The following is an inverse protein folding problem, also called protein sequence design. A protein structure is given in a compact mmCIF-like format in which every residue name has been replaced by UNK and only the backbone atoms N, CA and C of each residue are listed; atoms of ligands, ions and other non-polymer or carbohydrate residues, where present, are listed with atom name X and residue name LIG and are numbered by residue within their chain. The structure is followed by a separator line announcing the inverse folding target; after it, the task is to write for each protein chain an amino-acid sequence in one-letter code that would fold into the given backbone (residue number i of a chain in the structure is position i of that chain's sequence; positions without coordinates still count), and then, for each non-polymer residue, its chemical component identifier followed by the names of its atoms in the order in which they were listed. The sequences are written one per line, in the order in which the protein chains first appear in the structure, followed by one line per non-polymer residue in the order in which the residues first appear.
data_IF_383759146036
#
_entry.id   IF_383759146036
#
_cell.length_a   1.000
_cell.length_b   1.000
_cell.length_c   1.000
_cell.angle_alpha   90.00
_cell.angle_beta   90.00
_cell.angle_gamma   90.00
#
_symmetry.space_group_name_H-M   'P 1'
#
loop_
_entity.id
_entity.type
_entity.pdbx_description
1 polymer ?
#
# COMPACT_ATOMS: atom_id res chain seq x y z
N UNK A 1 24.71 42.02 -37.50
CA UNK A 1 25.55 43.98 -37.56
C UNK A 1 26.12 43.51 -35.82
N UNK A 2 27.37 43.32 -35.63
CA UNK A 2 28.50 43.45 -34.87
C UNK A 2 27.81 44.30 -33.50
N UNK A 3 28.75 43.45 -32.37
CA UNK A 3 29.46 44.00 -31.00
C UNK A 3 29.94 45.42 -31.39
N UNK A 4 30.42 46.27 -29.99
CA UNK A 4 31.85 46.25 -29.81
C UNK A 4 31.29 45.98 -28.15
N UNK A 5 32.77 45.83 -27.66
CA UNK A 5 33.14 45.78 -26.27
C UNK A 5 33.75 47.57 -25.86
N UNK A 6 33.90 47.76 -24.45
CA UNK A 6 35.31 48.35 -23.78
C UNK A 6 35.29 48.71 -22.71
N UNK A 7 36.13 48.00 -21.71
CA UNK A 7 37.03 48.41 -21.13
C UNK A 7 36.74 50.23 -20.46
N UNK A 8 37.22 50.00 -19.40
CA UNK A 8 38.45 51.05 -18.78
C UNK A 8 38.26 50.89 -16.89
N UNK A 9 39.61 50.88 -16.95
CA UNK A 9 40.05 51.10 -15.28
C UNK A 9 40.28 52.44 -14.74
N UNK A 10 40.22 52.57 -13.64
CA UNK A 10 41.63 53.66 -12.47
C UNK A 10 40.84 53.23 -11.24
N UNK A 11 42.27 53.03 -10.16
CA UNK A 11 42.91 53.60 -9.38
C UNK A 11 42.75 54.79 -8.47
N UNK A 12 42.74 54.46 -7.16
CA UNK A 12 43.37 55.03 -6.69
C UNK A 12 43.88 54.74 -4.84
N UNK A 13 45.16 54.83 -4.48
CA UNK A 13 45.29 54.25 -3.50
C UNK A 13 45.59 55.23 -2.19
N UNK A 14 45.96 54.11 -0.82
CA UNK A 14 46.37 54.96 0.21
C UNK A 14 45.39 55.02 1.48
N UNK A 15 45.71 54.68 2.89
CA UNK A 15 47.06 54.89 3.23
C UNK A 15 46.58 54.01 4.51
N UNK A 16 47.96 53.64 4.81
CA UNK A 16 49.04 52.92 6.31
C UNK A 16 48.25 53.59 7.78
N UNK A 17 47.92 52.62 8.37
CA UNK A 17 48.50 53.12 10.07
C UNK A 17 48.41 51.25 10.74
N UNK A 18 49.57 51.08 11.30
CA UNK A 18 50.71 50.02 11.57
C UNK A 18 49.43 49.77 13.41
N UNK A 19 48.97 49.03 14.59
CA UNK A 19 49.41 48.97 15.45
C UNK A 19 49.42 47.13 15.92
N UNK A 20 50.68 47.09 15.81
CA UNK A 20 51.28 45.47 16.30
C UNK A 20 50.51 44.97 18.32
N UNK A 21 49.52 44.41 17.80
CA UNK A 21 49.47 43.79 19.19
C UNK A 21 49.93 42.11 19.26
N UNK A 22 50.97 41.51 19.50
CA UNK A 22 50.94 40.27 19.63
C UNK A 22 49.66 38.87 20.37
N UNK A 23 49.51 38.37 19.86
CA UNK A 23 49.10 37.08 20.19
C UNK A 23 50.06 35.77 19.68
N UNK A 24 50.10 35.63 21.37
CA UNK A 24 50.72 34.11 21.89
C UNK A 24 50.60 32.85 20.85
N UNK A 25 51.16 32.50 19.84
CA UNK A 25 50.77 31.25 19.16
C UNK A 25 50.28 29.83 20.21
N UNK A 26 49.30 29.11 20.11
CA UNK A 26 49.23 28.32 21.34
C UNK A 26 48.56 27.74 19.69
N UNK A 27 49.72 26.59 19.77
CA UNK A 27 50.13 25.03 19.16
C UNK A 27 48.98 24.16 19.13
N UNK A 28 47.56 24.12 18.68
CA UNK A 28 46.88 23.24 19.08
C UNK A 28 46.80 21.98 18.39
N UNK A 29 47.52 20.94 19.04
CA UNK A 29 48.31 19.56 18.08
C UNK A 29 46.77 18.99 17.53
N UNK A 30 47.73 18.42 16.40
CA UNK A 30 46.53 17.84 15.52
C UNK A 30 45.39 16.48 15.75
N UNK A 31 46.28 16.03 17.11
CA UNK A 31 45.67 15.27 18.20
C UNK A 31 43.89 16.09 18.49
N UNK A 32 44.35 16.93 19.29
CA UNK A 32 42.59 17.64 19.93
C UNK A 32 41.63 18.49 18.27
N UNK A 33 41.73 18.23 17.41
CA UNK A 33 40.88 18.60 16.30
C UNK A 33 40.45 17.60 15.87
N UNK A 34 41.04 16.08 16.16
CA UNK A 34 40.08 15.20 15.90
C UNK A 34 39.05 14.13 16.44
N UNK A 35 39.29 14.27 18.21
CA UNK A 35 38.43 14.13 19.35
C UNK A 35 37.31 15.16 19.31
N UNK A 36 37.89 16.45 19.28
CA UNK A 36 36.14 17.41 18.83
C UNK A 36 35.27 16.91 17.54
N UNK A 37 35.41 16.54 16.49
CA UNK A 37 35.11 16.29 15.37
C UNK A 37 34.46 14.96 15.55
N UNK A 38 34.89 13.88 16.02
CA UNK A 38 34.30 12.57 16.51
C UNK A 38 33.43 12.67 17.41
N UNK A 39 33.11 13.48 18.60
CA UNK A 39 32.33 13.64 20.20
C UNK A 39 30.92 14.68 18.88
N UNK A 40 30.87 15.07 17.81
CA UNK A 40 29.69 15.71 16.85
C UNK A 40 29.03 15.11 16.22
N UNK A 41 29.89 13.81 15.59
CA UNK A 41 29.46 12.61 14.48
C UNK A 41 28.27 11.60 15.34
N UNK A 42 28.46 11.41 16.36
CA UNK A 42 27.95 10.26 17.36
C UNK A 42 26.70 11.06 18.52
N UNK A 43 25.76 12.51 18.16
CA UNK A 43 24.55 12.57 18.76
C UNK A 43 23.61 13.10 17.78
N UNK A 44 23.50 12.69 16.13
CA UNK A 44 22.94 12.73 15.64
C UNK A 44 22.18 10.84 15.00
N UNK A 45 21.92 10.59 15.98
CA UNK A 45 21.12 9.35 15.81
C UNK A 45 20.16 9.14 16.62
N UNK A 46 19.38 9.38 16.59
CA UNK A 46 17.89 9.56 16.34
C UNK A 46 17.33 8.32 16.42
N UNK A 47 17.16 7.53 17.93
CA UNK A 47 16.69 6.58 17.71
C UNK A 47 15.09 6.65 16.98
N UNK A 48 15.24 6.08 16.06
CA UNK A 48 13.93 5.46 15.45
C UNK A 48 13.57 4.20 16.65
N UNK A 49 12.84 4.40 17.01
CA UNK A 49 11.60 3.56 18.31
C UNK A 49 12.01 2.23 17.30
N UNK A 50 12.80 1.44 17.73
CA UNK A 50 12.75 -0.03 17.11
C UNK A 50 11.49 -0.84 17.71
N UNK A 51 10.56 -0.55 17.20
CA UNK A 51 8.96 -1.29 16.95
C UNK A 51 9.50 -2.69 17.17
N UNK A 52 9.71 -3.51 18.43
CA UNK A 52 9.75 -5.19 18.40
C UNK A 52 9.16 -5.30 18.93
N UNK A 53 8.10 -6.34 17.43
CA UNK A 53 7.19 -7.18 17.31
C UNK A 53 7.78 -8.35 18.44
N UNK A 54 6.76 -9.32 19.62
CA UNK A 54 6.80 -9.97 20.28
C UNK A 54 6.22 -11.04 19.56
N UNK A 55 6.33 -12.05 18.84
CA UNK A 55 5.36 -13.03 18.68
C UNK A 55 4.44 -13.35 20.48
N UNK A 56 3.61 -13.93 20.54
CA UNK A 56 2.99 -14.61 21.58
C UNK A 56 3.29 -16.06 21.52
N UNK A 57 4.02 -16.68 23.11
CA UNK A 57 4.17 -17.66 23.16
C UNK A 57 3.34 -18.83 23.34
N UNK A 58 2.23 -18.46 23.82
CA UNK A 58 1.16 -18.94 24.08
C UNK A 58 -0.50 -19.51 23.22
N UNK A 59 -0.73 -20.27 23.11
CA UNK A 59 -1.75 -21.15 21.66
C UNK A 59 -3.03 -21.05 22.64
N UNK A 60 -4.42 -20.65 22.70
CA UNK A 60 -4.25 -19.70 21.39
C UNK A 60 -3.36 -18.64 21.10
N UNK A 61 -3.29 -18.08 19.83
CA UNK A 61 -2.98 -16.23 20.45
C UNK A 61 -3.96 -15.42 20.30
N UNK A 62 -3.86 -14.42 21.57
CA UNK A 62 -4.96 -14.11 22.09
C UNK A 62 -4.95 -12.93 20.38
N UNK A 63 -4.50 -13.07 19.89
CA UNK A 63 -4.51 -11.65 18.81
C UNK A 63 -5.61 -11.86 17.89
N UNK A 64 -6.11 -13.52 17.58
CA UNK A 64 -6.98 -13.81 16.97
C UNK A 64 -8.08 -13.94 18.01
N UNK A 65 -8.85 -13.08 17.73
CA UNK A 65 -10.05 -12.99 18.23
C UNK A 65 -11.65 -13.79 17.53
N UNK A 66 -12.13 -14.55 18.12
CA UNK A 66 -13.27 -14.97 17.78
C UNK A 66 -14.67 -13.80 17.95
N UNK A 67 -14.87 -13.54 17.41
CA UNK A 67 -16.62 -12.29 17.35
C UNK A 67 -17.84 -13.75 17.43
N UNK A 68 -17.84 -14.18 16.73
CA UNK A 68 -19.03 -15.24 16.28
C UNK A 68 -18.37 -16.93 16.45
N UNK A 69 -19.34 -17.73 16.43
CA UNK A 69 -18.68 -19.14 17.05
C UNK A 69 -18.40 -19.55 15.21
N UNK A 70 -18.75 -19.34 14.32
CA UNK A 70 -18.32 -19.87 12.93
C UNK A 70 -16.94 -19.65 12.70
N UNK A 71 -16.30 -18.68 13.63
CA UNK A 71 -14.84 -18.14 12.82
C UNK A 71 -14.18 -19.05 13.96
N UNK A 72 -14.65 -19.97 14.33
CA UNK A 72 -13.38 -21.10 15.14
C UNK A 72 -13.52 -22.24 14.09
N UNK A 73 -14.05 -22.09 13.70
CA UNK A 73 -13.37 -23.03 12.67
C UNK A 73 -12.35 -22.94 11.44
N UNK A 74 -12.53 -21.61 11.34
CA UNK A 74 -11.41 -20.77 10.44
C UNK A 74 -9.97 -20.46 11.50
N UNK A 75 -10.30 -20.19 12.51
CA UNK A 75 -8.96 -20.08 13.62
C UNK A 75 -8.39 -21.12 13.83
N UNK A 76 -6.57 -21.68 12.73
CA UNK A 76 -5.93 -22.63 13.44
C UNK A 76 -5.11 -22.44 15.41
N UNK A 77 -5.95 -23.08 16.29
CA UNK A 77 -5.32 -23.36 17.66
C UNK A 77 -3.95 -23.05 17.61
N UNK A 78 -3.36 -23.75 16.66
CA UNK A 78 -1.33 -23.65 17.22
C UNK A 78 -0.62 -22.41 16.14
N UNK A 79 -1.68 -21.56 15.39
CA UNK A 79 -1.06 -20.35 14.61
C UNK A 79 -0.87 -18.91 15.49
N UNK A 80 -0.06 -18.34 15.08
CA UNK A 80 0.65 -16.84 16.01
C UNK A 80 0.49 -16.21 14.67
N UNK A 81 -0.07 -14.71 14.52
CA UNK A 81 0.47 -14.06 14.38
C UNK A 81 2.31 -13.43 14.23
N UNK A 82 2.84 -13.63 12.58
CA UNK A 82 4.18 -13.77 13.05
C UNK A 82 4.41 -11.52 12.72
N UNK A 83 5.40 -11.60 12.91
CA UNK A 83 6.05 -10.26 11.97
C UNK A 83 7.16 -10.82 11.15
N UNK A 84 7.02 -10.77 9.26
CA UNK A 84 8.01 -11.06 8.48
C UNK A 84 9.02 -10.30 7.62
N UNK A 85 8.25 -8.95 8.41
CA UNK A 85 9.15 -8.47 7.96
C UNK A 85 8.84 -6.80 8.09
N UNK A 86 9.71 -5.61 8.46
CA UNK A 86 9.90 -4.21 8.36
C UNK A 86 10.84 -3.45 7.95
N UNK A 87 10.89 -2.27 8.08
CA UNK A 87 11.60 -1.43 7.70
C UNK A 87 10.53 -0.07 6.26
N UNK A 88 9.13 -0.63 6.23
CA UNK A 88 8.62 0.18 5.02
C UNK A 88 7.90 1.70 5.85
N UNK A 89 7.50 2.61 4.57
CA UNK A 89 6.86 3.48 5.32
C UNK A 89 5.37 3.38 5.29
N UNK A 90 4.89 2.66 3.81
CA UNK A 90 3.26 3.00 4.30
C UNK A 90 3.06 1.11 2.94
N UNK A 91 3.41 0.52 3.45
CA UNK A 91 2.89 -1.23 3.23
C UNK A 91 1.85 -1.47 2.50
N UNK A 92 1.84 -1.55 1.21
CA UNK A 92 0.35 -1.62 0.49
C UNK A 92 0.42 -2.60 -0.92
N UNK A 93 -1.10 -3.03 -1.29
CA UNK A 93 -1.09 -3.86 -2.69
C UNK A 93 -0.56 -5.04 -2.53
N UNK A 94 -0.63 -5.85 -1.81
CA UNK A 94 0.16 -7.60 -1.33
C UNK A 94 -0.34 -8.53 -2.61
N UNK A 95 1.02 -8.62 -2.94
CA UNK A 95 -0.04 -10.06 -4.14
C UNK A 95 1.32 -11.13 -4.00
N UNK A 96 0.82 -12.34 -4.09
CA UNK A 96 1.36 -13.68 -4.25
C UNK A 96 1.85 -14.56 -5.38
N UNK A 97 2.92 -14.88 -5.50
CA UNK A 97 3.42 -15.94 -6.30
C UNK A 97 3.68 -17.18 -5.92
N UNK A 98 2.78 -18.10 -6.39
CA UNK A 98 2.57 -19.46 -5.99
C UNK A 98 3.76 -20.06 -6.45
N UNK A 99 3.84 -19.78 -7.66
CA UNK A 99 5.00 -21.21 -8.58
C UNK A 99 6.72 -20.49 -7.88
N UNK A 100 6.95 -19.47 -7.37
CA UNK A 100 7.99 -18.57 -6.86
C UNK A 100 8.36 -18.81 -5.55
N UNK A 101 7.21 -18.71 -4.93
CA UNK A 101 6.84 -18.84 -3.49
C UNK A 101 7.23 -17.25 -2.87
N UNK A 102 6.96 -16.69 -3.77
CA UNK A 102 7.36 -15.05 -3.24
C UNK A 102 6.01 -14.08 -2.87
N UNK A 103 6.19 -13.03 -2.08
CA UNK A 103 4.89 -11.90 -1.91
C UNK A 103 5.73 -10.61 -2.40
N UNK A 104 5.21 -10.02 -3.63
CA UNK A 104 5.87 -8.42 -3.85
C UNK A 104 4.54 -7.72 -2.84
N UNK A 105 5.15 -6.93 -2.84
CA UNK A 105 3.73 -5.54 -2.29
C UNK A 105 4.66 -4.05 -2.35
N UNK A 106 4.04 -3.03 -2.48
CA UNK A 106 4.37 -1.97 -2.58
C UNK A 106 4.71 -0.85 -0.99
N UNK A 107 6.19 -0.46 -1.33
CA UNK A 107 6.30 0.60 0.15
C UNK A 107 5.86 2.05 -0.70
N UNK A 108 5.29 2.74 -0.91
CA UNK A 108 4.41 3.55 -1.69
C UNK A 108 5.53 5.09 -1.55
N UNK A 109 5.33 5.39 -0.30
CA UNK A 109 6.57 6.54 0.00
C UNK A 109 7.48 6.57 -0.59
N UNK A 110 8.42 5.51 -0.20
CA UNK A 110 9.41 5.28 -0.66
C UNK A 110 9.72 4.76 -2.10
N UNK A 111 9.31 4.84 -2.72
CA UNK A 111 8.25 4.83 -4.67
C UNK A 111 8.99 3.55 -4.68
N UNK A 112 9.07 1.71 -3.99
CA UNK A 112 9.68 0.76 -4.85
C UNK A 112 8.27 0.03 -3.95
N UNK A 113 8.42 -0.93 -4.89
CA UNK A 113 8.01 -2.87 -5.08
C UNK A 113 9.10 -3.73 -4.12
N UNK A 114 8.75 -3.98 -3.10
CA UNK A 114 9.34 -4.74 -1.74
C UNK A 114 8.73 -6.36 -1.84
N UNK A 115 9.54 -7.42 -2.37
CA UNK A 115 9.91 -8.58 -2.13
C UNK A 115 10.30 -9.66 -1.08
N UNK A 116 9.52 -10.49 -0.31
CA UNK A 116 9.71 -11.52 0.72
C UNK A 116 9.48 -12.75 -0.06
N UNK A 117 10.60 -13.28 0.32
CA UNK A 117 10.54 -14.51 0.01
C UNK A 117 10.51 -15.36 0.48
N UNK A 118 9.33 -16.46 0.27
CA UNK A 118 8.56 -16.90 2.02
C UNK A 118 9.87 -18.53 2.13
N UNK A 119 10.16 -18.48 1.17
CA UNK A 119 11.06 -20.19 1.48
C UNK A 119 12.70 -19.84 2.67
N UNK A 120 13.32 -18.44 2.26
CA UNK A 120 14.27 -18.00 2.82
C UNK A 120 14.47 -17.04 4.07
N UNK A 121 12.87 -16.24 4.35
CA UNK A 121 12.36 -15.60 4.88
C UNK A 121 13.49 -14.09 4.25
N UNK A 122 13.62 -13.85 3.30
CA UNK A 122 14.84 -12.64 2.82
C UNK A 122 13.73 -11.60 1.98
N UNK A 123 13.79 -10.31 2.30
CA UNK A 123 13.30 -9.01 2.20
C UNK A 123 14.07 -8.14 1.84
N UNK A 124 13.79 -8.01 0.23
CA UNK A 124 14.40 -6.89 -0.42
C UNK A 124 13.94 -6.19 -1.63
N UNK A 125 14.42 -5.42 -1.73
CA UNK A 125 13.91 -4.30 -2.89
C UNK A 125 13.63 -4.97 -4.29
N UNK A 126 12.46 -5.25 -5.00
CA UNK A 126 12.36 -5.85 -6.35
C UNK A 126 12.11 -4.73 -7.15
N UNK A 127 11.86 -3.63 -7.40
CA UNK A 127 11.92 -2.55 -7.88
C UNK A 127 11.69 -1.50 -7.34
N UNK A 128 12.30 -0.51 -7.90
CA UNK A 128 12.55 1.50 -7.25
C UNK A 128 13.63 1.58 -8.27
N UNK A 129 12.77 2.99 -8.88
CA UNK A 129 11.54 3.11 -9.04
C UNK A 129 10.35 2.51 -9.36
N UNK A 130 9.26 2.73 -8.58
CA UNK A 130 8.07 2.13 -8.45
C UNK A 130 7.22 3.05 -9.21
N UNK A 131 7.31 4.53 -9.71
CA UNK A 131 6.22 4.99 -9.85
C UNK A 131 5.05 5.30 -8.59
N UNK A 132 5.78 5.33 -7.50
CA UNK A 132 4.87 4.70 -6.22
C UNK A 132 3.26 4.24 -6.37
N UNK A 133 4.01 3.30 -6.89
CA UNK A 133 2.81 1.74 -7.00
C UNK A 133 2.44 1.52 -5.52
N UNK A 134 1.01 0.97 -6.41
CA UNK A 134 0.05 1.23 -4.86
C UNK A 134 -0.78 -0.31 -4.98
N UNK A 135 -1.86 -0.83 -5.12
CA UNK A 135 -2.46 -1.93 -5.28
C UNK A 135 -1.63 -2.68 -6.84
N UNK A 136 -1.29 -4.35 -6.13
CA UNK A 136 -1.25 -5.17 -7.59
C UNK A 136 -1.61 -6.52 -7.77
N UNK A 137 -1.42 -7.17 -8.44
CA UNK A 137 -2.02 -8.36 -8.94
C UNK A 137 -1.56 -8.95 -10.00
N UNK A 138 -1.91 -10.49 -10.08
CA UNK A 138 -1.34 -11.11 -11.14
C UNK A 138 -2.35 -10.92 -12.03
N UNK A 139 -2.37 -11.31 -13.64
CA UNK A 139 -3.43 -11.49 -14.48
C UNK A 139 -3.06 -13.54 -14.68
N UNK A 140 -4.05 -13.62 -15.50
CA UNK A 140 -4.16 -14.82 -15.64
C UNK A 140 -2.91 -16.33 -16.62
N UNK A 141 -2.09 -15.63 -16.85
CA UNK A 141 -1.03 -15.95 -17.12
C UNK A 141 0.05 -15.41 -16.28
N UNK A 142 -0.41 -15.43 -15.01
CA UNK A 142 0.58 -15.35 -13.71
C UNK A 142 1.99 -13.85 -14.14
N UNK A 143 1.58 -12.95 -14.92
CA UNK A 143 2.31 -11.55 -14.84
C UNK A 143 2.21 -10.55 -14.06
N UNK A 144 2.65 -10.07 -13.45
CA UNK A 144 2.39 -8.48 -12.43
C UNK A 144 2.21 -7.45 -13.17
N UNK A 145 0.59 -7.00 -12.39
CA UNK A 145 -0.38 -6.07 -12.78
C UNK A 145 0.33 -4.91 -11.62
N UNK A 146 0.17 -3.44 -11.86
CA UNK A 146 0.62 -2.43 -10.66
C UNK A 146 -0.29 -1.55 -11.36
N UNK A 147 -0.52 -0.77 -10.31
CA UNK A 147 -1.25 0.51 -10.34
C UNK A 147 -0.47 1.59 -9.79
N UNK A 148 -0.18 2.52 -10.62
CA UNK A 148 1.55 3.07 -10.18
C UNK A 148 -0.10 4.58 -10.31
N UNK A 149 0.58 5.61 -8.84
CA UNK A 149 0.01 6.98 -8.51
C UNK A 149 0.63 7.59 -9.06
N UNK A 150 2.32 7.96 -9.11
CA UNK A 150 2.67 8.70 -9.73
C UNK A 150 2.56 8.90 -11.62
N UNK A 151 2.89 7.22 -12.03
CA UNK A 151 2.02 7.13 -13.51
C UNK A 151 0.96 7.56 -13.82
N UNK A 152 0.04 7.91 -12.97
CA UNK A 152 -1.40 7.70 -13.41
C UNK A 152 -1.76 6.79 -14.28
N UNK A 153 -1.27 5.33 -14.03
CA UNK A 153 -1.58 4.21 -15.06
C UNK A 153 -1.95 2.82 -14.27
N UNK A 154 -1.76 2.53 -15.32
CA UNK A 154 -2.30 0.08 -14.56
C UNK A 154 -1.24 -0.49 -15.72
N UNK A 155 -0.13 -1.02 -14.82
CA UNK A 155 0.58 -1.54 -15.90
C UNK A 155 0.74 -3.00 -15.87
N UNK A 156 1.53 -3.61 -16.86
CA UNK A 156 1.78 -5.23 -16.81
C UNK A 156 3.90 -5.36 -16.77
N UNK A 157 3.87 -6.10 -16.24
CA UNK A 157 5.22 -6.54 -16.50
C UNK A 157 5.19 -8.10 -17.19
N UNK A 158 6.18 -7.82 -18.49
CA UNK A 158 5.72 -9.03 -19.11
C UNK A 158 7.14 -9.99 -19.16
N UNK A 159 6.85 -11.47 -19.42
CA UNK A 159 7.62 -12.12 -18.89
C UNK A 159 9.15 -12.02 -19.05
N UNK A 160 9.81 -11.39 -20.06
CA UNK A 160 10.90 -10.46 -20.47
C UNK A 160 11.41 -9.06 -19.83
N UNK A 161 10.41 -8.52 -18.86
CA UNK A 161 10.88 -7.64 -18.01
C UNK A 161 10.38 -6.26 -18.31
N UNK A 162 9.71 -6.74 -19.98
CA UNK A 162 9.30 -5.25 -20.25
C UNK A 162 7.87 -4.49 -19.40
N UNK A 163 7.97 -3.47 -18.95
CA UNK A 163 6.55 -2.81 -18.73
C UNK A 163 5.92 -2.21 -20.00
N UNK A 164 4.74 -2.91 -19.92
CA UNK A 164 3.69 -2.39 -20.51
C UNK A 164 2.30 -1.74 -20.09
N UNK A 165 2.07 -0.18 -20.29
CA UNK A 165 0.98 0.28 -20.46
C UNK A 165 -0.53 -0.63 -20.52
N UNK A 166 -0.99 -0.52 -19.56
CA UNK A 166 -2.92 -1.01 -20.17
C UNK A 166 -3.73 -0.05 -20.42
N UNK A 167 -3.47 1.17 -19.41
CA UNK A 167 -4.10 2.18 -19.47
C UNK A 167 -3.44 3.24 -18.20
N UNK A 168 -3.77 4.16 -19.43
CA UNK A 168 -3.06 5.59 -18.81
C UNK A 168 -4.72 6.80 -19.16
N UNK A 169 -5.23 6.29 -19.77
CA UNK A 169 -6.32 7.55 -20.29
C UNK A 169 -7.52 7.24 -20.94
N UNK A 170 -8.45 7.49 -20.58
CA UNK A 170 -9.97 7.72 -20.81
C UNK A 170 -10.34 8.70 -21.69
N UNK A 171 -11.27 8.51 -22.63
CA UNK A 171 -11.54 9.38 -23.59
C UNK A 171 -10.46 10.58 -24.13
N UNK A 172 -9.40 10.47 -23.44
CA UNK A 172 -8.26 11.43 -23.87
C UNK A 172 -7.57 11.93 -22.36
N UNK A 173 -8.46 11.87 -21.56
CA UNK A 173 -8.29 12.65 -20.18
C UNK A 173 -7.33 11.76 -19.87
N UNK A 174 -6.14 12.23 -18.64
CA UNK A 174 -5.40 11.15 -17.55
C UNK A 174 -6.31 10.37 -16.33
N UNK A 175 -6.12 9.49 -16.13
CA UNK A 175 -6.97 9.31 -15.14
C UNK A 175 -6.19 9.30 -13.89
N UNK A 176 -7.27 9.35 -12.67
CA UNK A 176 -6.31 10.16 -11.72
C UNK A 176 -5.23 9.51 -11.35
N UNK A 177 -5.10 8.05 -9.95
CA UNK A 177 -4.24 7.46 -9.62
C UNK A 177 -4.85 6.08 -9.42
N UNK A 178 -5.06 5.23 -10.20
CA UNK A 178 -5.65 3.97 -10.01
C UNK A 178 -4.51 3.06 -8.70
N UNK A 179 -5.77 2.88 -8.25
CA UNK A 179 -5.07 2.34 -6.64
C UNK A 179 -5.26 0.93 -6.09
N UNK A 180 -6.25 -0.03 -6.42
CA UNK A 180 -6.61 -0.97 -6.41
C UNK A 180 -6.74 -2.02 -7.46
N UNK A 181 -6.56 -3.38 -7.34
CA UNK A 181 -6.54 -3.95 -8.82
C UNK A 181 -6.62 -5.19 -9.08
N UNK A 182 -7.64 -5.78 -9.42
CA UNK A 182 -8.24 -7.23 -9.36
C UNK A 182 -8.02 -8.06 -10.59
N UNK A 183 -7.89 -9.34 -11.64
CA UNK A 183 -8.31 -9.88 -12.41
C UNK A 183 -9.15 -10.88 -12.41
N UNK A 184 -10.13 -10.92 -12.98
CA UNK A 184 -11.14 -12.24 -13.29
C UNK A 184 -11.15 -13.26 -13.84
N UNK A 185 -11.49 -14.26 -13.82
CA UNK A 185 -11.50 -15.56 -14.18
C UNK A 185 -10.95 -15.59 -15.92
N UNK A 186 -12.17 -14.48 -16.53
CA UNK A 186 -11.70 -14.30 -17.98
C UNK A 186 -10.87 -14.00 -18.89
N UNK A 187 -9.80 -13.13 -17.37
CA UNK A 187 -8.68 -12.24 -17.76
C UNK A 187 -9.39 -11.05 -17.98
N UNK A 188 -10.45 -10.47 -17.32
CA UNK A 188 -10.39 -8.89 -17.46
C UNK A 188 -10.08 -8.58 -16.45
N UNK A 189 -9.47 -7.30 -16.49
CA UNK A 189 -8.65 -6.62 -15.29
C UNK A 189 -9.25 -5.45 -14.62
N UNK A 190 -9.76 -5.48 -13.39
CA UNK A 190 -10.64 -4.19 -12.62
C UNK A 190 -9.80 -3.54 -11.60
N UNK A 191 -9.96 -2.63 -11.80
CA UNK A 191 -9.43 -0.82 -11.05
C UNK A 191 -10.28 -0.36 -10.28
N UNK A 192 -9.50 0.73 -9.62
CA UNK A 192 -10.37 1.69 -8.57
C UNK A 192 -9.20 2.93 -9.08
N UNK A 193 -10.17 4.10 -9.68
CA UNK A 193 -9.07 5.10 -9.76
C UNK A 193 -9.38 6.76 -8.94
N UNK A 194 -9.34 6.68 -7.64
CA UNK A 194 -9.44 7.49 -6.78
C UNK A 194 -8.20 8.44 -7.05
N UNK A 195 -8.17 9.77 -6.18
CA UNK A 195 -7.06 10.68 -6.61
C UNK A 195 -6.41 10.77 -5.77
N UNK A 196 -6.07 9.63 -5.11
CA UNK A 196 -5.21 9.44 -3.47
C UNK A 196 -3.89 10.09 -3.16
N UNK A 197 -3.41 9.25 -4.89
CA UNK A 197 -1.86 9.15 -5.23
C UNK A 197 -1.46 10.60 -5.95
N UNK A 198 -2.98 11.52 -5.83
CA UNK A 198 -2.26 13.09 -7.26
C UNK A 198 -2.85 14.15 -5.82
N UNK A 199 -3.24 13.19 -4.76
CA UNK A 199 -3.72 14.55 -3.56
C UNK A 199 -2.97 15.25 -3.08
N UNK A 200 -1.52 15.00 -2.96
CA UNK A 200 -0.48 15.50 -1.94
C UNK A 200 0.92 15.01 -2.47
N UNK A 201 2.10 15.00 -1.67
CA UNK A 201 3.40 14.71 -1.86
C UNK A 201 3.70 13.23 -1.38
N UNK A 202 2.88 12.35 -0.45
CA UNK A 202 3.16 11.32 0.24
C UNK A 202 2.87 9.93 -0.67
N UNK A 203 2.03 9.83 -1.59
CA UNK A 203 1.94 8.91 -2.22
C UNK A 203 2.04 8.86 -3.67
N UNK A 204 2.53 10.29 -3.92
CA UNK A 204 2.46 10.52 -5.69
C UNK A 204 3.37 11.92 -5.57
N UNK A 205 2.94 12.75 -6.93
CA UNK A 205 3.35 13.93 -6.90
C UNK A 205 1.89 14.64 -7.29
N UNK A 206 1.39 16.26 -6.47
CA UNK A 206 0.35 16.69 -6.71
C UNK A 206 0.18 16.74 -8.24
N UNK A 207 -0.92 16.88 -8.38
CA UNK A 207 -1.66 16.97 -9.74
C UNK A 207 -3.28 17.30 -10.00
N UNK A 208 -4.04 17.69 -10.64
CA UNK A 208 -4.90 18.19 -11.61
C UNK A 208 -5.71 16.88 -11.26
N UNK A 209 -6.91 17.04 -10.91
CA UNK A 209 -8.00 15.83 -11.02
C UNK A 209 -8.56 16.45 -12.47
N UNK A 210 -8.64 15.03 -13.81
CA UNK A 210 -9.28 15.51 -14.76
C UNK A 210 -10.32 14.32 -15.30
N UNK A 211 -10.54 13.53 -14.44
CA UNK A 211 -11.86 12.44 -14.44
C UNK A 211 -12.23 12.49 -13.37
N UNK A 212 -14.11 11.63 -12.71
CA UNK A 212 -14.13 11.42 -11.46
C UNK A 212 -13.68 10.31 -11.13
N UNK A 213 -14.14 10.52 -9.32
CA UNK A 213 -13.50 8.87 -9.04
C UNK A 213 -14.35 7.99 -9.50
N UNK A 214 -13.50 7.21 -9.77
CA UNK A 214 -13.88 5.71 -11.12
C UNK A 214 -13.52 4.65 -10.76
N UNK A 215 -14.48 3.30 -11.63
CA UNK A 215 -13.95 2.34 -11.40
C UNK A 215 -14.02 1.71 -12.52
N UNK A 216 -12.92 1.37 -13.06
CA UNK A 216 -13.11 0.76 -14.65
C UNK A 216 -12.43 -0.44 -14.98
N UNK A 217 -12.73 -1.35 -16.23
CA UNK A 217 -12.25 -2.42 -16.37
C UNK A 217 -12.02 -2.88 -17.74
N UNK A 218 -10.61 -3.59 -17.88
CA UNK A 218 -10.10 -3.96 -19.22
C UNK A 218 -10.10 -5.27 -20.06
N UNK A 219 -11.22 -5.53 -20.22
CA UNK A 219 -11.44 -7.05 -21.04
C UNK A 219 -10.09 -7.26 -21.53
N UNK A 220 -10.14 -8.72 -21.92
CA UNK A 220 -9.21 -9.80 -22.50
C UNK A 220 -8.76 -8.55 -23.71
N UNK A 221 -9.65 -8.16 -24.80
CA UNK A 221 -9.70 -7.34 -26.26
C UNK A 221 -9.11 -6.27 -25.55
N UNK A 222 -8.26 -5.27 -24.50
CA UNK A 222 -7.55 -4.17 -24.23
C UNK A 222 -8.20 -3.28 -24.19
N UNK A 223 -9.67 -3.00 -24.49
CA UNK A 223 -10.18 -1.73 -24.73
C UNK A 223 -10.83 -0.96 -23.52
N UNK A 224 -10.06 -0.24 -22.73
CA UNK A 224 -11.05 0.66 -21.53
C UNK A 224 -11.99 0.91 -21.22
N UNK A 225 -12.60 0.16 -20.19
CA UNK A 225 -14.58 1.01 -19.74
C UNK A 225 -14.29 1.19 -18.76
N UNK A 226 -15.67 2.17 -18.59
CA UNK A 226 -16.14 2.77 -17.47
C UNK A 226 -16.89 2.19 -16.95
N UNK A 227 -16.83 1.59 -15.72
CA UNK A 227 -17.72 0.64 -14.70
C UNK A 227 -18.94 1.66 -14.10
N UNK A 228 -18.33 2.84 -13.33
CA UNK A 228 -19.21 3.65 -12.34
C UNK A 228 -18.37 4.36 -12.03
N UNK A 229 -18.74 5.88 -11.71
CA UNK A 229 -18.40 7.05 -11.04
C UNK A 229 -19.38 7.39 -9.86
N UNK A 230 -20.12 6.35 -9.58
CA UNK A 230 -21.01 6.91 -8.11
C UNK A 230 -20.12 6.78 -6.80
N UNK A 231 -19.20 6.19 -6.39
CA UNK A 231 -18.65 5.73 -5.32
C UNK A 231 -17.23 6.94 -5.15
N UNK A 232 -17.20 7.58 -3.96
CA UNK A 232 -16.72 8.35 -3.25
C UNK A 232 -15.46 8.21 -3.12
N UNK A 233 -14.04 8.06 -3.93
CA UNK A 233 -12.91 7.53 -3.11
C UNK A 233 -12.58 5.96 -3.37
N UNK A 234 -13.52 5.28 -4.27
CA UNK A 234 -13.38 3.75 -4.19
C UNK A 234 -11.62 3.31 -4.21
N UNK A 235 -11.64 2.63 -3.32
CA UNK A 235 -10.35 1.92 -2.79
C UNK A 235 -10.43 0.58 -3.25
N UNK A 236 -10.26 -0.96 -2.06
CA UNK A 236 -10.38 -2.05 -2.01
C UNK A 236 -11.38 -2.51 -2.72
N UNK A 237 -11.21 -3.45 -3.94
CA UNK A 237 -11.69 -3.86 -4.92
C UNK A 237 -11.92 -5.81 -4.52
N UNK A 238 -13.03 -6.50 -4.41
CA UNK A 238 -13.02 -8.07 -4.99
C UNK A 238 -14.27 -8.76 -5.26
N UNK A 239 -14.16 -10.10 -6.23
CA UNK A 239 -15.03 -10.63 -6.52
C UNK A 239 -15.93 -11.45 -5.60
N UNK A 240 -17.35 -11.98 -5.35
CA UNK A 240 -17.47 -13.21 -4.53
C UNK A 240 -16.24 -14.59 -5.88
N UNK A 241 -16.91 -15.93 -4.61
CA UNK A 241 -15.86 -16.95 -4.75
C UNK A 241 -16.81 -16.96 -6.51
N UNK A 242 -17.76 -16.79 -6.74
CA UNK A 242 -18.98 -17.24 -8.11
C UNK A 242 -18.56 -16.05 -9.10
N UNK A 243 -18.30 -14.88 -8.55
CA UNK A 243 -18.16 -13.71 -9.66
C UNK A 243 -19.13 -13.20 -9.48
N UNK A 244 -20.43 -13.63 -9.09
CA UNK A 244 -21.67 -12.69 -9.48
C UNK A 244 -21.81 -11.75 -8.81
N UNK A 245 -21.41 -11.23 -7.44
CA UNK A 245 -21.31 -10.10 -6.62
C UNK A 245 -19.45 -9.48 -7.18
N UNK A 246 -19.21 -8.15 -6.92
CA UNK A 246 -18.50 -7.36 -7.17
C UNK A 246 -18.54 -6.66 -5.43
N UNK A 247 -17.61 -6.55 -4.66
CA UNK A 247 -17.40 -5.57 -3.71
C UNK A 247 -16.34 -4.73 -3.77
N UNK A 248 -16.93 -3.16 -3.44
CA UNK A 248 -15.83 -2.31 -3.62
C UNK A 248 -16.12 -1.40 -2.29
N UNK A 249 -14.55 -1.11 -1.66
CA UNK A 249 -14.72 0.01 -0.45
C UNK A 249 -14.99 1.38 -1.02
N UNK A 250 -15.62 1.97 -0.32
CA UNK A 250 -15.51 3.73 -0.52
C UNK A 250 -15.07 3.82 0.58
N UNK A 251 -14.35 4.91 0.32
CA UNK A 251 -13.05 5.28 1.28
C UNK A 251 -13.75 7.18 1.72
N UNK A 252 -14.17 7.28 0.64
CA UNK A 252 -14.91 8.96 0.70
C UNK A 252 -16.04 9.22 1.68
N UNK A 253 -16.79 8.10 1.76
CA UNK A 253 -18.57 7.76 1.91
C UNK A 253 -18.47 8.38 3.52
N UNK A 254 -19.59 9.07 3.30
CA UNK A 254 -20.38 10.23 4.60
C UNK A 254 -21.52 9.16 5.05
N UNK A 255 -21.59 9.22 6.36
CA UNK A 255 -20.93 9.31 8.01
C UNK A 255 -19.26 8.64 7.88
N UNK A 256 -19.71 7.09 7.06
CA UNK A 256 -18.63 6.76 7.50
C UNK A 256 -18.39 5.72 6.29
N UNK A 257 -17.00 5.22 6.36
CA UNK A 257 -16.28 4.35 5.06
C UNK A 257 -17.60 2.98 4.88
N UNK A 258 -17.47 2.38 3.59
CA UNK A 258 -18.66 1.89 3.19
C UNK A 258 -17.80 0.37 2.87
N UNK A 259 -18.37 -0.70 2.94
CA UNK A 259 -18.34 -1.69 1.60
C UNK A 259 -19.70 -1.99 0.68
N UNK A 260 -19.74 -1.63 -0.29
CA UNK A 260 -20.55 -1.72 -1.21
C UNK A 260 -20.39 -3.56 -1.92
N UNK A 261 -21.80 -3.96 -1.55
CA UNK A 261 -21.96 -5.16 -3.00
C UNK A 261 -22.48 -4.94 -4.46
N UNK A 262 -22.42 -5.16 -5.19
CA UNK A 262 -22.98 -4.87 -6.47
C UNK A 262 -22.89 -6.74 -6.96
N UNK A 263 -24.54 -6.69 -8.06
CA UNK A 263 -24.58 -7.48 -8.76
C UNK A 263 -23.90 -7.40 -10.41
N UNK A 264 -23.09 -8.63 -10.74
CA UNK A 264 -22.08 -8.39 -11.73
C UNK A 264 -23.09 -8.94 -12.91
N UNK A 265 -23.36 -8.80 -14.23
CA UNK A 265 -23.87 -8.95 -15.62
C UNK A 265 -22.74 -9.12 -16.29
N UNK A 266 -22.99 -10.45 -17.25
CA UNK A 266 -21.94 -11.28 -18.14
C UNK A 266 -21.08 -10.22 -18.57
N UNK A 267 -21.43 -9.10 -19.48
CA UNK A 267 -20.95 -7.79 -19.85
C UNK A 267 -20.46 -6.68 -18.69
N UNK A 268 -20.23 -7.16 -17.60
CA UNK A 268 -19.69 -6.28 -16.00
C UNK A 268 -20.57 -4.87 -15.76
N UNK A 269 -21.63 -5.08 -16.65
CA UNK A 269 -22.74 -3.68 -15.64
C UNK A 269 -22.92 -4.44 -13.99
N UNK A 270 -22.58 -3.28 -13.36
CA UNK A 270 -23.29 -3.45 -12.09
C UNK A 270 -24.73 -3.12 -12.02
N UNK A 271 -25.69 -3.61 -11.07
CA UNK A 271 -26.70 -3.37 -10.79
C UNK A 271 -27.07 -4.16 -9.53
N UNK A 272 -28.13 -3.36 -8.68
CA UNK A 272 -28.64 -3.70 -7.15
C UNK A 272 -27.46 -3.38 -5.83
N UNK A 273 -26.91 -2.63 -6.68
CA UNK A 273 -25.76 -1.86 -5.42
C UNK A 273 -26.90 -2.09 -3.72
N UNK A 274 -26.27 -2.56 -3.16
CA UNK A 274 -26.43 -2.81 -1.27
C UNK A 274 -25.25 -2.47 -0.35
N UNK A 275 -25.68 -1.69 0.19
CA UNK A 275 -24.84 -1.34 1.35
C UNK A 275 -24.29 -3.04 2.29
N UNK A 276 -23.17 -3.34 2.04
CA UNK A 276 -22.91 -4.39 2.99
C UNK A 276 -22.29 -4.49 4.13
N UNK A 277 -21.08 -3.98 4.65
CA UNK A 277 -20.26 -3.29 5.84
C UNK A 277 -20.22 -1.84 5.94
N UNK A 278 -20.69 -1.36 6.95
CA UNK A 278 -21.01 -0.23 7.49
C UNK A 278 -20.05 -0.18 9.11
N UNK A 279 -18.87 0.14 8.95
CA UNK A 279 -18.03 0.06 10.24
C UNK A 279 -18.48 0.82 11.03
N UNK A 280 -19.32 1.62 10.73
CA UNK A 280 -19.83 2.37 12.19
C UNK A 280 -18.82 3.44 13.38
N UNK A 281 -18.88 4.73 13.31
CA UNK A 281 -17.93 5.31 14.16
C UNK A 281 -16.20 5.51 13.56
N UNK A 282 -15.14 5.36 14.48
CA UNK A 282 -14.08 5.97 14.16
C UNK A 282 -13.35 4.80 13.18
N UNK A 283 -14.06 3.29 12.79
CA UNK A 283 -13.14 2.55 12.41
C UNK A 283 -13.00 3.07 10.61
N UNK A 284 -12.26 2.28 9.53
CA UNK A 284 -11.92 2.25 8.42
C UNK A 284 -11.77 1.26 7.51
N UNK A 285 -12.41 1.25 6.29
CA UNK A 285 -11.40 0.17 5.93
C UNK A 285 -10.71 0.17 4.59
N UNK A 286 -9.97 -0.08 4.06
CA UNK A 286 -8.94 -0.13 3.01
C UNK A 286 -9.38 -1.25 2.09
N UNK A 287 -8.04 -2.27 1.92
CA UNK A 287 -7.96 -3.24 0.86
C UNK A 287 -8.91 -4.25 1.71
N UNK A 288 -9.03 -5.30 0.95
CA UNK A 288 -9.56 -6.59 1.44
C UNK A 288 -9.61 -7.79 0.61
N UNK A 289 -9.66 -8.61 0.79
CA UNK A 289 -9.88 -10.27 -0.07
C UNK A 289 -11.15 -10.83 0.39
N UNK A 290 -11.28 -11.56 -0.41
CA UNK A 290 -12.73 -12.81 0.22
C UNK A 290 -12.11 -14.25 0.15
N UNK A 291 -12.88 -14.82 0.38
CA UNK A 291 -12.18 -16.13 1.41
C UNK A 291 -13.00 -17.43 0.24
N UNK A 292 -12.77 -18.47 -0.20
CA UNK A 292 -13.95 -19.40 -0.74
C UNK A 292 -14.68 -19.55 -0.51
N UNK A 293 -15.38 -19.55 1.10
CA UNK A 293 -16.44 -19.45 1.69
C UNK A 293 -17.63 -17.67 1.54
N UNK A 294 -16.94 -17.12 0.98
CA UNK A 294 -16.85 -16.10 0.55
C UNK A 294 -17.08 -14.92 2.10
N UNK A 295 -16.46 -15.21 2.89
CA UNK A 295 -16.22 -14.32 3.95
C UNK A 295 -15.21 -13.59 3.32
N UNK A 296 -15.36 -12.07 4.11
CA UNK A 296 -14.58 -10.63 3.51
C UNK A 296 -13.97 -10.87 4.58
N UNK A 297 -11.97 -10.38 4.25
CA UNK A 297 -10.96 -10.48 5.08
C UNK A 297 -10.21 -8.72 5.05
N UNK A 298 -10.43 -8.02 5.92
CA UNK A 298 -10.60 -6.64 5.42
C UNK A 298 -9.42 -5.84 6.34
N UNK A 299 -8.76 -5.23 5.64
CA UNK A 299 -7.82 -4.52 6.28
C UNK A 299 -8.36 -3.42 7.38
N UNK A 300 -8.08 -3.22 8.19
CA UNK A 300 -8.93 -2.20 9.40
C UNK A 300 -8.06 -1.28 10.21
N UNK A 301 -8.93 -0.23 10.58
CA UNK A 301 -7.49 0.52 11.88
C UNK A 301 -8.79 1.66 11.96
N UNK A 302 -8.57 2.75 12.47
CA UNK A 302 -8.35 4.24 12.95
C UNK A 302 -8.87 4.70 11.77
N UNK A 303 -9.50 5.52 11.27
CA UNK A 303 -9.72 6.69 10.24
C UNK A 303 -9.69 8.20 11.29
N UNK A 304 -8.38 7.97 11.94
CA UNK A 304 -7.55 9.23 12.13
C UNK A 304 -8.70 10.11 13.42
N UNK A 305 -9.68 10.09 13.35
CA UNK A 305 -11.02 11.46 14.31
C UNK A 305 -10.16 11.08 14.94
N UNK A 306 -10.67 12.44 16.36
CA UNK A 306 -10.06 12.77 17.37
C UNK A 306 -10.92 11.35 18.31
N UNK A 307 -9.95 11.05 19.40
CA UNK A 307 -10.90 10.17 19.65
C UNK A 307 -10.55 8.31 19.57
N UNK A 308 -10.35 8.22 18.18
CA UNK A 308 -10.25 6.78 18.01
C UNK A 308 -9.15 6.12 18.60
N UNK A 309 -9.19 5.14 19.17
CA UNK A 309 -8.13 4.36 19.74
C UNK A 309 -7.51 3.18 18.52
N UNK A 310 -6.67 3.43 18.15
CA UNK A 310 -5.88 2.99 17.01
C UNK A 310 -5.07 1.08 17.88
N UNK A 311 -4.92 1.68 18.86
CA UNK A 311 -4.72 0.15 19.71
C UNK A 311 -5.99 -0.96 19.69
N UNK A 312 -7.19 -0.63 19.47
CA UNK A 312 -8.02 -1.49 19.67
C UNK A 312 -8.83 -1.48 18.47
N UNK A 313 -8.49 -0.99 16.97
CA UNK A 313 -9.00 -0.89 15.49
C UNK A 313 -8.24 -1.19 15.00
N UNK A 314 -6.71 -1.45 15.09
CA UNK A 314 -5.60 -1.73 14.06
C UNK A 314 -5.44 -3.18 13.82
N UNK A 315 -5.47 -3.76 12.25
CA UNK A 315 -5.80 -5.51 12.26
C UNK A 315 -6.85 -5.80 11.07
N UNK A 316 -6.95 -7.42 10.98
CA UNK A 316 -7.94 -7.67 9.81
C UNK A 316 -9.08 -7.84 10.62
N UNK A 317 -10.15 -7.15 9.92
CA UNK A 317 -11.70 -7.50 10.46
C UNK A 317 -12.20 -8.56 9.65
N UNK A 318 -12.77 -9.25 10.05
CA UNK A 318 -13.70 -10.76 9.00
C UNK A 318 -15.02 -10.93 9.11
N UNK A 319 -15.37 -10.71 8.12
CA UNK A 319 -16.97 -10.70 7.74
C UNK A 319 -17.30 -11.55 6.92
N UNK A 320 -18.66 -12.72 7.58
CA UNK A 320 -18.73 -13.33 6.74
C UNK A 320 -19.80 -12.80 5.31
N UNK A 321 -20.38 -13.77 4.68
CA UNK A 321 -20.99 -12.96 3.49
C UNK A 321 -21.56 -12.26 3.42
N UNK A 322 -22.68 -12.30 4.40
CA UNK A 322 -23.98 -11.37 4.93
C UNK A 322 -23.34 -10.30 5.59
N UNK A 323 -21.90 -9.45 5.77
CA UNK A 323 -21.44 -8.87 6.28
C UNK A 323 -21.28 -8.58 8.01
N UNK A 324 -21.62 -9.82 8.54
CA UNK A 324 -21.72 -9.76 9.71
C UNK A 324 -20.06 -10.21 10.57
N UNK A 325 -19.68 -9.62 11.24
CA UNK A 325 -18.78 -9.53 12.11
C UNK A 325 -18.06 -10.82 12.84
N UNK A 326 -17.69 -11.73 12.10
CA UNK A 326 -16.92 -13.01 12.51
C UNK A 326 -15.89 -13.05 13.50
N UNK A 327 -14.97 -12.31 13.31
CA UNK A 327 -13.02 -12.54 13.44
C UNK A 327 -12.51 -10.84 13.61
N UNK A 328 -11.70 -11.60 14.41
CA UNK A 328 -10.63 -9.97 14.42
C UNK A 328 -8.88 -10.19 14.53
N UNK A 329 -8.36 -10.25 13.74
CA UNK A 329 -6.83 -10.03 14.00
C UNK A 329 -6.40 -9.11 14.42
N UNK A 330 -5.91 -8.93 15.22
CA UNK A 330 -5.28 -7.65 16.14
C UNK A 330 -3.86 -7.40 15.77
N UNK A 331 -3.56 -6.28 15.04
CA UNK A 331 -2.23 -5.92 14.87
C UNK A 331 -1.48 -4.69 15.37
N UNK A 332 -0.45 -4.56 16.03
CA UNK A 332 0.27 -3.05 16.36
C UNK A 332 0.12 -2.45 15.57
N UNK A 333 0.01 -2.37 13.84
CA UNK A 333 -0.47 -1.30 12.92
C UNK A 333 -1.88 -1.34 12.03
N UNK A 334 -1.95 -0.31 11.70
CA UNK A 334 -2.84 -0.15 10.53
C UNK A 334 -2.98 -1.27 9.18
N UNK A 335 -3.31 -1.97 9.29
CA UNK A 335 -3.15 -2.88 8.13
C UNK A 335 -4.43 -2.57 6.81
N UNK A 336 -3.33 -1.96 6.12
CA UNK A 336 -3.97 -0.91 4.53
C UNK A 336 -4.72 -2.18 3.63
N UNK A 337 -4.06 -3.51 3.55
CA UNK A 337 -4.20 -4.35 2.36
C UNK A 337 -3.61 -5.59 3.09
N UNK A 338 -4.13 -6.81 2.29
CA UNK A 338 -3.80 -8.26 2.73
C UNK A 338 -3.97 -9.25 1.26
N UNK A 339 -3.29 -10.30 1.01
CA UNK A 339 -3.89 -11.26 0.40
C UNK A 339 -3.18 -12.53 0.85
N UNK A 340 -4.11 -13.78 0.47
CA UNK A 340 -3.47 -15.07 0.73
C UNK A 340 -2.55 -15.68 -0.01
N UNK A 341 -1.90 -16.58 0.55
CA UNK A 341 -0.77 -17.12 -0.36
C UNK A 341 -0.36 -18.44 0.73
N UNK A 342 0.74 -18.88 0.19
CA UNK A 342 1.38 -19.73 1.08
C UNK A 342 1.38 -21.38 -0.44
N UNK A 343 1.77 -22.27 -0.20
CA UNK A 343 1.63 -23.52 -0.70
C UNK A 343 0.01 -24.00 -0.91
N UNK A 344 -0.85 -23.94 -0.16
CA UNK A 344 -2.21 -24.05 0.20
C UNK A 344 -3.01 -23.01 0.24
N UNK A 345 -2.51 -22.21 -0.10
CA UNK A 345 -3.28 -20.34 -0.65
C UNK A 345 -4.18 -20.10 0.75
N UNK A 346 -3.39 -20.70 2.37
CA UNK A 346 -4.04 -20.40 3.53
C UNK A 346 -3.65 -19.68 4.27
N UNK A 347 -2.53 -19.18 3.98
CA UNK A 347 -1.50 -18.20 4.65
C UNK A 347 -1.71 -16.77 4.19
N UNK A 348 -2.25 -16.12 5.43
CA UNK A 348 -2.93 -14.50 5.22
C UNK A 348 -1.41 -14.17 5.36
N UNK A 349 -1.18 -13.10 4.21
CA UNK A 349 -0.35 -11.88 4.38
C UNK A 349 -1.06 -10.59 4.79
N UNK A 350 -0.47 -10.05 5.81
CA UNK A 350 -1.35 -8.59 6.30
C UNK A 350 0.00 -7.27 5.71
N UNK A 351 -0.44 -6.63 4.84
CA UNK A 351 0.83 -5.29 4.33
C UNK A 351 0.17 -4.25 5.29
N UNK A 352 0.53 -3.56 6.77
CA UNK A 352 0.45 -2.80 7.48
C UNK A 352 1.36 -1.54 8.18
N UNK A 353 1.18 -0.89 7.62
CA UNK A 353 1.44 0.51 7.87
C UNK A 353 3.55 0.28 7.47
N UNK A 354 4.61 0.06 8.45
CA UNK A 354 5.40 -0.46 8.13
C UNK A 354 6.16 -1.86 8.13
N UNK A 355 5.64 -2.78 8.43
CA UNK A 355 5.41 -4.46 8.23
C UNK A 355 4.63 -5.12 7.34
N UNK A 356 5.02 -6.29 7.24
CA UNK A 356 4.49 -7.49 6.75
C UNK A 356 3.98 -8.11 7.89
N UNK A 357 2.73 -8.74 8.09
CA UNK A 357 2.65 -9.98 9.13
C UNK A 357 1.93 -10.88 8.25
N UNK A 358 2.10 -12.22 8.95
CA UNK A 358 1.59 -13.34 8.27
C UNK A 358 1.12 -14.28 9.26
N UNK A 359 -0.19 -15.28 8.69
CA UNK A 359 -1.10 -15.44 9.65
C UNK A 359 -1.38 -16.87 8.83
N UNK A 360 -1.32 -18.13 9.64
CA UNK A 360 -2.14 -19.54 8.96
C UNK A 360 -3.48 -19.52 9.53
N UNK A 361 -4.52 -19.77 8.79
CA UNK A 361 -5.69 -20.22 8.82
C UNK A 361 -6.24 -21.39 8.51
N UNK A 362 -7.62 -21.66 8.43
CA UNK A 362 -8.05 -23.09 7.27
C UNK A 362 -9.27 -22.11 6.89
N UNK A 363 -9.04 -21.02 6.02
CA UNK A 363 -9.65 -20.31 4.82
C UNK A 363 -8.41 -20.05 3.66
N UNK A 364 -9.53 -20.55 2.81
CA UNK A 364 -8.42 -20.22 1.55
C UNK A 364 -9.01 -19.78 1.03
N UNK A 365 -8.08 -18.63 0.54
CA UNK A 365 -8.06 -17.42 -0.35
C UNK A 365 -9.19 -18.05 -1.82
N UNK A 366 -10.17 -17.03 -2.27
CA UNK A 366 -10.86 -17.30 -3.21
C UNK A 366 -9.69 -17.27 -4.67
N UNK A 367 -9.91 -17.85 -5.82
CA UNK A 367 -9.16 -17.94 -7.21
C UNK A 367 -9.98 -17.90 -8.04
N UNK A 368 -9.65 -16.77 -8.52
CA UNK A 368 -10.31 -16.25 -9.66
C UNK A 368 -9.81 -16.26 -11.49
#
# INVERSE_FOLDING_TARGET
VKLPNLWNQSHTKSLVNNQTQSLANTDMSRRQLFAGAAAAVTSRFVHAQNFEFKPNQRYPDPAVEILDPSFAQIRIYSSTVEQLASGMRWAEGPVYFGDGRFLLMSDIPNNRIMRYDEVSGAFSVFRQPSNFSNGMTRDRQGRLIVCEHQGRRVTRTEYNGKVTVLADRYLGKRLNSPNDVICQSDGTIWFTDPPFGISGGWEGEEASQELPHSVYRIPPNGALELVTTELNGPNGLAFSPDEKHLYIAESRAKPSRLIWRFDVASEGQLSNQTKLIDPDGPASIDGFKVDTEGNLWCGWGSNGSPGANSEALDGVKVFNAQGVPIGFIRLPERCANLTFGGPKNNRLYMASSHSLYGLYVEAYGAVY
#
